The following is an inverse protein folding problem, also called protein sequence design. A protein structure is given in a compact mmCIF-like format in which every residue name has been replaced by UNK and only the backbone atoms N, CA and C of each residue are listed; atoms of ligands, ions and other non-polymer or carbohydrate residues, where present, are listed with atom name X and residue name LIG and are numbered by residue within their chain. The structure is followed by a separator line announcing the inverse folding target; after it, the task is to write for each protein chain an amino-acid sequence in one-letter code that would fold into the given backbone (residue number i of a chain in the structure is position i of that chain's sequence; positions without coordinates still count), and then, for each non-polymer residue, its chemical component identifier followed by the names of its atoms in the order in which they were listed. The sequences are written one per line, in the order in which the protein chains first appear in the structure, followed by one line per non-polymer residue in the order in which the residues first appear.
data_IF_164824792288
#
_entry.id   IF_164824792288
#
_cell.length_a   1.000
_cell.length_b   1.000
_cell.length_c   1.000
_cell.angle_alpha   90.00
_cell.angle_beta   90.00
_cell.angle_gamma   90.00
#
_symmetry.space_group_name_H-M   'P 1'
#
loop_
_entity.id
_entity.type
_entity.pdbx_description
1 polymer ?
#
# COMPACT_ATOMS: atom_id res chain seq x y z
N UNK A 1 14.14 -9.61 74.19
CA UNK A 1 13.93 -9.40 75.19
C UNK A 1 14.48 -8.62 76.31
N UNK A 2 13.79 -8.13 77.56
CA UNK A 2 12.77 -9.29 78.06
C UNK A 2 11.56 -8.22 78.24
N UNK A 3 10.21 -9.21 78.66
CA UNK A 3 9.47 -9.77 79.41
C UNK A 3 9.35 -8.66 80.56
N UNK A 4 8.67 -8.19 81.17
CA UNK A 4 7.60 -8.60 81.91
C UNK A 4 7.54 -8.14 83.46
N UNK A 5 7.13 -7.77 84.23
CA UNK A 5 5.92 -8.19 85.23
C UNK A 5 5.48 -7.23 86.49
N UNK A 6 4.42 -6.81 86.31
CA UNK A 6 4.02 -7.83 87.65
C UNK A 6 2.27 -6.68 87.57
N UNK A 7 1.37 -7.36 88.54
CA UNK A 7 1.11 -8.28 89.20
C UNK A 7 -0.21 -8.77 89.81
N UNK A 8 -0.06 -10.41 89.84
CA UNK A 8 -1.05 -11.22 90.86
C UNK A 8 -0.87 -10.96 92.34
N UNK A 9 -1.90 -11.60 93.22
CA UNK A 9 -2.94 -12.44 93.16
C UNK A 9 -4.03 -12.06 94.05
N UNK A 10 -4.97 -13.14 94.39
CA UNK A 10 -5.06 -14.18 95.21
C UNK A 10 -6.65 -14.88 94.86
N UNK A 11 -5.75 -15.77 94.48
CA UNK A 11 -6.18 -17.77 95.09
C UNK A 11 -7.55 -17.98 95.67
N UNK A 12 -8.01 -19.48 94.82
CA UNK A 12 -8.43 -20.63 95.84
C UNK A 12 -7.74 -21.71 94.49
N UNK A 13 -7.73 -23.32 94.77
CA UNK A 13 -6.97 -24.10 93.96
C UNK A 13 -8.36 -25.33 93.77
N UNK A 14 -8.50 -26.12 93.35
CA UNK A 14 -9.44 -27.15 92.47
C UNK A 14 -9.78 -28.53 93.93
N UNK A 15 -10.50 -29.27 93.32
CA UNK A 15 -10.41 -30.01 92.16
C UNK A 15 -11.92 -30.83 91.86
N UNK A 16 -12.45 -31.15 90.55
CA UNK A 16 -13.08 -32.26 89.76
C UNK A 16 -14.05 -32.18 89.47
N UNK A 17 -14.48 -33.00 88.42
CA UNK A 17 -15.47 -33.16 87.97
C UNK A 17 -16.73 -32.40 87.10
N UNK A 18 -16.41 -33.45 85.77
CA UNK A 18 -17.67 -33.53 84.76
C UNK A 18 -19.00 -33.09 84.43
N UNK A 19 -19.13 -32.74 83.25
CA UNK A 19 -20.40 -32.59 82.76
C UNK A 19 -20.75 -31.51 82.47
N UNK A 20 -21.24 -30.56 81.33
CA UNK A 20 -22.10 -30.59 80.62
C UNK A 20 -21.90 -29.46 79.28
N UNK A 21 -22.21 -30.53 78.38
CA UNK A 21 -22.63 -30.05 77.09
C UNK A 21 -23.37 -28.76 76.89
N UNK A 22 -22.98 -27.73 76.93
CA UNK A 22 -23.95 -26.53 76.53
C UNK A 22 -23.90 -26.57 74.93
N UNK A 23 -24.30 -27.25 74.14
CA UNK A 23 -25.10 -26.93 72.77
C UNK A 23 -25.84 -25.71 72.58
N UNK A 24 -24.96 -24.87 71.68
CA UNK A 24 -25.67 -23.67 71.19
C UNK A 24 -26.10 -24.63 70.03
N UNK A 25 -27.21 -25.05 69.84
CA UNK A 25 -27.98 -25.43 69.20
C UNK A 25 -28.32 -24.57 68.33
N UNK A 26 -27.78 -24.79 66.93
CA UNK A 26 -28.40 -23.64 65.87
C UNK A 26 -29.59 -24.19 65.45
N UNK A 27 -30.83 -23.06 65.57
CA UNK A 27 -32.24 -23.59 65.25
C UNK A 27 -32.44 -24.03 64.20
N UNK A 28 -33.01 -25.15 63.65
CA UNK A 28 -32.35 -25.77 62.51
C UNK A 28 -33.57 -25.57 61.28
N UNK A 29 -34.40 -24.97 62.39
CA UNK A 29 -35.50 -24.15 61.85
C UNK A 29 -35.53 -22.47 61.35
N UNK A 30 -34.58 -21.85 61.93
CA UNK A 30 -34.32 -20.99 61.64
C UNK A 30 -33.12 -20.70 60.12
N UNK A 31 -32.60 -21.88 59.97
CA UNK A 31 -31.64 -22.25 58.77
C UNK A 31 -32.18 -22.51 57.70
N UNK A 32 -33.65 -23.52 57.71
CA UNK A 32 -34.68 -23.49 56.93
C UNK A 32 -35.31 -22.60 56.24
N UNK A 33 -34.98 -21.51 57.38
CA UNK A 33 -36.00 -20.06 56.90
C UNK A 33 -35.34 -19.23 55.96
N UNK A 34 -33.64 -19.31 55.99
CA UNK A 34 -32.66 -18.21 55.37
C UNK A 34 -32.72 -19.06 54.52
N UNK A 35 -32.56 -20.29 53.60
CA UNK A 35 -32.36 -20.96 52.60
C UNK A 35 -34.21 -20.41 51.92
N UNK A 36 -35.10 -20.72 52.59
CA UNK A 36 -36.16 -20.72 51.62
C UNK A 36 -36.15 -19.05 51.12
N UNK A 37 -35.71 -18.34 51.79
CA UNK A 37 -35.34 -16.68 52.11
C UNK A 37 -34.50 -16.30 50.35
N UNK A 38 -33.24 -17.16 50.86
CA UNK A 38 -31.85 -16.71 49.46
C UNK A 38 -32.38 -17.90 48.10
N UNK A 39 -33.29 -18.96 48.43
CA UNK A 39 -33.99 -19.18 47.06
C UNK A 39 -35.20 -18.16 46.27
N UNK A 40 -36.28 -18.07 46.89
CA UNK A 40 -36.76 -16.90 46.61
C UNK A 40 -36.14 -15.58 45.89
N UNK A 41 -35.12 -15.21 46.70
CA UNK A 41 -34.45 -14.05 46.22
C UNK A 41 -33.46 -14.24 45.27
N UNK A 42 -33.29 -15.68 44.84
CA UNK A 42 -32.08 -16.25 43.74
C UNK A 42 -33.24 -15.93 42.37
N UNK A 43 -34.49 -16.56 42.46
CA UNK A 43 -35.67 -16.62 41.86
C UNK A 43 -36.03 -15.53 41.23
N UNK A 44 -36.46 -14.77 42.23
CA UNK A 44 -36.46 -13.10 41.83
C UNK A 44 -35.64 -12.30 40.99
N UNK A 45 -33.95 -12.34 41.50
CA UNK A 45 -32.91 -12.16 40.69
C UNK A 45 -33.22 -12.76 39.61
N UNK A 46 -33.16 -14.13 39.12
CA UNK A 46 -33.20 -14.51 38.14
C UNK A 46 -33.95 -14.04 36.70
N UNK A 47 -35.06 -13.85 37.15
CA UNK A 47 -36.65 -13.45 36.52
C UNK A 47 -36.14 -11.66 35.74
N UNK A 48 -35.91 -10.96 37.46
CA UNK A 48 -35.45 -9.57 36.52
C UNK A 48 -34.41 -9.60 35.94
N UNK A 49 -33.08 -10.62 35.97
CA UNK A 49 -31.80 -10.83 34.97
C UNK A 49 -32.02 -10.60 33.54
N UNK A 50 -33.16 -12.00 33.51
CA UNK A 50 -34.23 -12.48 32.10
C UNK A 50 -34.88 -11.23 31.48
N UNK A 51 -35.43 -10.37 32.45
CA UNK A 51 -36.33 -9.19 31.83
C UNK A 51 -35.14 -8.19 31.30
N UNK A 52 -33.97 -7.71 32.25
CA UNK A 52 -33.50 -6.95 31.83
C UNK A 52 -31.86 -7.77 30.76
N UNK A 53 -32.16 -8.86 30.31
CA UNK A 53 -31.49 -9.45 28.85
C UNK A 53 -32.29 -9.20 28.36
N UNK A 54 -33.76 -9.28 28.01
CA UNK A 54 -34.70 -9.71 26.76
C UNK A 54 -34.62 -7.61 26.24
N UNK A 55 -34.74 -6.81 27.52
CA UNK A 55 -34.66 -5.51 27.22
C UNK A 55 -34.15 -4.82 26.37
N UNK A 56 -32.28 -5.39 26.97
CA UNK A 56 -31.39 -5.47 26.00
C UNK A 56 -30.89 -5.78 24.63
N UNK A 57 -31.27 -6.84 24.82
CA UNK A 57 -31.77 -7.56 23.27
C UNK A 57 -32.56 -6.82 22.10
N UNK A 58 -33.53 -6.26 22.34
CA UNK A 58 -34.83 -5.81 21.88
C UNK A 58 -33.77 -4.12 21.42
N UNK A 59 -33.41 -3.73 22.65
CA UNK A 59 -32.74 -1.99 22.30
C UNK A 59 -31.33 -2.16 21.42
N UNK A 60 -30.93 -3.24 21.31
CA UNK A 60 -29.65 -3.90 20.59
C UNK A 60 -30.15 -4.06 19.08
N UNK A 61 -31.37 -4.78 19.07
CA UNK A 61 -32.13 -4.68 17.42
C UNK A 61 -32.11 -3.52 16.60
N UNK A 62 -32.95 -2.94 17.83
CA UNK A 62 -33.73 -1.54 17.36
C UNK A 62 -32.63 -0.98 16.98
N UNK A 63 -31.17 -0.85 17.24
CA UNK A 63 -30.22 0.08 17.41
C UNK A 63 -29.70 -0.45 15.82
N UNK A 64 -29.64 -1.87 15.51
CA UNK A 64 -28.94 -2.61 14.40
C UNK A 64 -29.80 -1.73 13.05
N UNK A 65 -31.43 -1.82 13.65
CA UNK A 65 -32.61 -1.48 12.50
C UNK A 65 -32.24 -0.08 11.89
N UNK A 66 -32.38 0.74 13.00
CA UNK A 66 -31.67 2.03 12.91
C UNK A 66 -30.60 2.39 11.98
N UNK A 67 -29.33 1.46 12.35
CA UNK A 67 -28.33 1.61 11.30
C UNK A 67 -28.31 1.14 10.30
N UNK A 68 -28.86 -0.23 10.07
CA UNK A 68 -29.11 -0.72 8.83
C UNK A 68 -29.67 0.49 7.93
N UNK A 69 -31.28 1.11 8.34
CA UNK A 69 -32.38 1.72 7.68
C UNK A 69 -31.19 3.41 7.46
N UNK A 70 -30.27 3.95 8.32
CA UNK A 70 -29.50 4.90 7.54
C UNK A 70 -28.23 4.70 6.23
N UNK A 71 -27.91 3.62 6.94
CA UNK A 71 -26.71 2.94 5.80
C UNK A 71 -27.28 2.64 4.40
N UNK A 72 -28.94 1.78 4.57
CA UNK A 72 -29.63 1.98 3.20
C UNK A 72 -29.95 2.98 2.38
N UNK A 73 -30.11 4.53 3.32
CA UNK A 73 -30.50 5.75 2.70
C UNK A 73 -29.51 6.29 2.40
N UNK A 74 -28.05 5.92 2.77
CA UNK A 74 -27.17 6.59 2.26
C UNK A 74 -26.45 5.89 0.94
N UNK A 75 -26.63 4.71 0.91
CA UNK A 75 -26.46 3.95 -0.66
C UNK A 75 -27.12 4.35 -1.63
N UNK A 76 -28.84 4.58 -1.29
CA UNK A 76 -29.31 5.04 -2.45
C UNK A 76 -29.33 6.47 -2.75
N UNK A 77 -28.73 7.35 -1.73
CA UNK A 77 -28.35 8.75 -2.26
C UNK A 77 -27.20 8.41 -2.95
N UNK A 78 -26.18 7.56 -3.23
CA UNK A 78 -24.19 7.40 -3.69
C UNK A 78 -25.40 6.62 -4.96
N UNK A 79 -26.18 6.10 -4.75
CA UNK A 79 -26.69 5.58 -6.30
C UNK A 79 -26.87 6.16 -6.95
N UNK A 80 -28.28 7.86 -6.48
CA UNK A 80 -28.90 8.70 -7.55
C UNK A 80 -28.05 9.43 -7.87
N UNK A 81 -26.86 9.81 -6.84
CA UNK A 81 -25.71 10.41 -7.25
C UNK A 81 -24.93 10.22 -8.21
N UNK A 82 -24.39 9.13 -8.50
CA UNK A 82 -24.09 8.02 -9.44
C UNK A 82 -24.90 8.18 -11.34
N UNK A 83 -26.12 7.84 -10.81
CA UNK A 83 -26.94 7.54 -11.57
C UNK A 83 -27.14 9.43 -12.53
N UNK A 84 -27.34 10.43 -11.34
CA UNK A 84 -26.97 11.82 -11.95
C UNK A 84 -25.93 12.52 -12.44
N UNK A 85 -24.85 11.63 -11.70
CA UNK A 85 -23.12 11.67 -12.76
C UNK A 85 -23.24 11.37 -14.47
N UNK A 86 -23.93 10.08 -14.17
CA UNK A 86 -24.05 9.20 -15.42
C UNK A 86 -24.93 10.28 -16.73
N UNK A 87 -25.85 9.77 -15.96
CA UNK A 87 -26.80 11.17 -16.88
C UNK A 87 -26.15 12.60 -17.43
N UNK A 88 -25.51 13.29 -16.57
CA UNK A 88 -24.54 14.48 -17.04
C UNK A 88 -23.66 14.31 -17.86
N UNK A 89 -22.78 12.97 -17.59
CA UNK A 89 -21.96 12.61 -18.68
C UNK A 89 -22.66 12.27 -20.04
N UNK A 90 -23.49 11.84 -19.97
CA UNK A 90 -24.27 11.37 -21.15
C UNK A 90 -24.51 12.71 -22.05
N UNK A 91 -25.09 13.38 -21.39
CA UNK A 91 -25.81 14.65 -21.79
C UNK A 91 -24.62 15.72 -22.53
N UNK A 92 -23.22 15.79 -21.58
CA UNK A 92 -21.92 16.78 -21.69
C UNK A 92 -21.64 15.93 -23.00
N UNK A 93 -21.91 14.71 -22.96
CA UNK A 93 -21.16 13.47 -24.23
C UNK A 93 -22.31 13.95 -25.30
N UNK A 94 -23.45 14.57 -25.92
CA UNK A 94 -23.61 15.55 -27.07
C UNK A 94 -22.80 16.21 -27.60
N UNK A 95 -22.17 15.54 -28.87
CA UNK A 95 -20.98 16.28 -29.40
C UNK A 95 -21.13 17.72 -30.40
N UNK A 96 -20.70 18.63 -29.37
CA UNK A 96 -20.33 19.93 -30.17
C UNK A 96 -18.83 18.82 -30.36
N UNK A 97 -18.10 19.26 -31.51
CA UNK A 97 -17.07 18.71 -32.15
C UNK A 97 -15.98 19.13 -31.08
N UNK A 98 -15.65 18.46 -30.14
CA UNK A 98 -14.05 18.46 -29.53
C UNK A 98 -13.10 17.55 -30.45
N UNK A 99 -11.78 19.07 -30.24
CA UNK A 99 -10.91 18.26 -31.15
C UNK A 99 -10.15 16.91 -30.57
N UNK A 100 -9.92 15.71 -31.10
CA UNK A 100 -9.29 14.53 -31.05
C UNK A 100 -8.38 14.75 -29.77
N UNK A 101 -8.71 14.10 -28.76
CA UNK A 101 -7.81 14.40 -27.60
C UNK A 101 -7.15 13.00 -27.33
N UNK A 102 -6.56 13.14 -28.41
CA UNK A 102 -4.83 11.82 -28.40
C UNK A 102 -4.03 11.60 -27.41
N UNK A 103 -4.27 12.09 -26.38
CA UNK A 103 -3.82 12.56 -24.71
C UNK A 103 -3.97 10.38 -24.48
N UNK A 104 -2.40 10.13 -23.69
CA UNK A 104 -3.19 8.71 -23.23
C UNK A 104 -3.56 9.14 -21.79
N UNK A 105 -4.72 8.09 -21.73
CA UNK A 105 -5.11 7.76 -20.20
C UNK A 105 -4.08 7.71 -19.66
N UNK A 106 -3.10 8.08 -19.07
CA UNK A 106 -2.30 8.09 -17.72
C UNK A 106 -2.36 6.93 -16.30
N UNK A 107 -3.80 7.38 -16.36
CA UNK A 107 -4.57 6.11 -14.68
C UNK A 107 -4.97 4.69 -14.89
N UNK A 108 -5.09 4.28 -16.30
CA UNK A 108 -5.47 2.84 -17.42
C UNK A 108 -3.96 2.43 -17.74
N UNK A 109 -2.83 3.30 -17.79
CA UNK A 109 -1.70 2.86 -18.43
C UNK A 109 -1.20 2.34 -17.05
N UNK A 110 -1.10 1.00 -17.33
CA UNK A 110 -0.21 0.39 -17.00
C UNK A 110 1.23 0.43 -16.94
N UNK A 111 1.72 1.36 -16.09
CA UNK A 111 3.62 1.52 -15.97
C UNK A 111 4.35 0.26 -15.58
N UNK A 112 3.80 -0.71 -15.15
CA UNK A 112 4.49 -2.21 -14.83
C UNK A 112 4.65 -3.14 -16.51
N UNK A 113 3.86 -2.87 -17.54
CA UNK A 113 4.28 -3.06 -18.81
C UNK A 113 5.56 -2.83 -19.79
N UNK A 114 6.03 -1.31 -19.27
CA UNK A 114 6.76 -0.37 -19.88
C UNK A 114 8.13 -0.84 -19.48
N UNK A 115 9.47 -0.89 -20.25
CA UNK A 115 10.88 -1.41 -20.33
C UNK A 115 11.20 -0.71 -18.77
N UNK A 116 12.08 -0.81 -17.87
CA UNK A 116 12.15 -0.37 -16.94
C UNK A 116 13.83 -0.24 -16.47
N UNK A 117 14.12 1.31 -16.97
CA UNK A 117 15.69 1.11 -16.44
C UNK A 117 15.89 0.88 -15.28
N UNK A 118 16.80 0.00 -14.40
CA UNK A 118 17.23 -0.55 -13.31
C UNK A 118 19.36 -0.77 -13.97
N UNK A 119 18.93 -0.37 -14.82
CA UNK A 119 20.69 -0.31 -14.70
C UNK A 119 21.91 0.77 -14.36
N UNK A 120 22.95 0.33 -14.45
CA UNK A 120 23.82 1.34 -13.41
C UNK A 120 23.68 2.18 -13.90
N UNK A 121 23.86 3.95 -13.65
CA UNK A 121 24.20 5.03 -14.13
C UNK A 121 25.57 5.10 -15.09
N UNK A 122 25.56 5.95 -15.77
CA UNK A 122 26.45 5.66 -17.22
C UNK A 122 26.76 4.17 -17.60
N UNK A 123 25.98 3.42 -17.90
CA UNK A 123 26.26 2.31 -18.23
C UNK A 123 25.78 2.71 -19.98
N UNK A 124 26.25 3.15 -20.91
CA UNK A 124 25.69 3.45 -22.26
C UNK A 124 25.34 1.95 -22.73
N UNK A 125 25.77 1.09 -22.64
CA UNK A 125 25.14 0.07 -23.48
C UNK A 125 23.50 -0.15 -23.04
N UNK A 126 23.57 -0.40 -22.08
CA UNK A 126 21.99 -0.48 -21.03
C UNK A 126 21.26 0.03 -21.51
N UNK A 127 21.59 1.38 -21.11
CA UNK A 127 20.86 2.76 -21.37
C UNK A 127 20.34 2.80 -22.83
N UNK A 128 21.25 2.86 -23.35
CA UNK A 128 20.51 2.30 -25.54
C UNK A 128 19.72 1.41 -25.64
N UNK A 129 19.88 0.30 -24.94
CA UNK A 129 19.05 -0.46 -25.04
C UNK A 129 17.66 -0.30 -24.62
N UNK A 130 17.85 0.33 -23.55
CA UNK A 130 16.72 1.10 -22.48
C UNK A 130 15.73 2.17 -23.78
N UNK A 131 16.69 2.90 -24.21
CA UNK A 131 15.80 4.26 -25.06
C UNK A 131 15.43 3.01 -26.02
N UNK A 132 16.08 2.59 -26.65
CA UNK A 132 15.36 1.63 -27.82
C UNK A 132 14.32 0.94 -27.92
N UNK A 133 13.99 0.34 -26.67
CA UNK A 133 12.95 -0.51 -26.15
C UNK A 133 11.69 0.70 -25.42
N UNK A 134 12.09 1.69 -25.31
CA UNK A 134 11.04 2.47 -24.60
C UNK A 134 10.57 3.39 -26.28
N UNK A 135 11.42 3.26 -26.97
CA UNK A 135 10.72 3.61 -28.47
C UNK A 135 9.92 2.83 -29.00
N UNK A 136 10.14 1.59 -29.31
CA UNK A 136 9.10 0.72 -29.58
C UNK A 136 8.01 0.57 -29.32
N UNK A 137 8.32 1.08 -27.03
CA UNK A 137 7.36 0.64 -26.42
C UNK A 137 5.79 1.77 -26.73
N UNK A 138 6.15 2.89 -27.10
CA UNK A 138 5.65 4.53 -28.03
C UNK A 138 4.63 3.85 -28.94
N UNK A 139 5.97 3.41 -29.94
CA UNK A 139 5.02 2.66 -31.27
C UNK A 139 3.93 1.67 -30.99
N UNK A 140 4.52 0.73 -29.85
CA UNK A 140 3.10 -0.27 -29.85
C UNK A 140 2.11 0.32 -29.58
N UNK A 141 1.81 0.72 -28.27
CA UNK A 141 1.00 2.16 -27.37
C UNK A 141 0.32 2.92 -28.00
N UNK A 142 1.19 3.17 -29.32
CA UNK A 142 0.36 4.27 -30.13
C UNK A 142 0.51 6.03 -29.50
N UNK A 143 1.81 6.18 -28.54
CA UNK A 143 1.29 7.26 -27.77
C UNK A 143 2.69 8.02 -28.87
N UNK A 144 1.66 9.09 -28.89
CA UNK A 144 2.12 9.63 -30.11
C UNK A 144 2.51 11.55 -29.45
N UNK A 145 1.58 11.86 -28.37
CA UNK A 145 1.88 12.93 -27.61
C UNK A 145 3.59 12.83 -26.55
N UNK A 146 4.16 14.32 -27.09
CA UNK A 146 5.38 14.20 -26.30
C UNK A 146 5.10 14.32 -24.92
N UNK A 147 4.36 14.99 -24.31
CA UNK A 147 4.00 14.96 -23.08
C UNK A 147 3.65 13.98 -22.46
N UNK A 148 3.25 12.69 -23.17
CA UNK A 148 2.78 11.54 -22.11
C UNK A 148 3.85 10.84 -22.26
N UNK A 149 4.83 10.45 -24.06
CA UNK A 149 6.10 10.21 -23.78
C UNK A 149 7.17 10.54 -22.36
N UNK A 150 7.73 11.38 -22.09
CA UNK A 150 7.98 12.34 -20.79
C UNK A 150 7.34 11.28 -19.48
N UNK A 151 6.15 11.94 -19.54
CA UNK A 151 5.45 11.74 -18.15
C UNK A 151 5.79 10.38 -17.58
N UNK A 152 5.45 9.36 -19.19
CA UNK A 152 5.65 8.03 -18.77
C UNK A 152 7.40 7.53 -18.43
N UNK A 153 8.06 7.62 -19.58
CA UNK A 153 9.37 8.06 -18.93
C UNK A 153 9.88 8.01 -17.91
N UNK A 154 9.48 9.42 -17.38
CA UNK A 154 9.65 9.51 -15.67
C UNK A 154 9.63 8.07 -14.86
N UNK A 155 8.21 7.41 -14.97
CA UNK A 155 7.91 6.50 -14.03
C UNK A 155 8.62 5.31 -14.39
N UNK A 156 9.35 5.29 -15.66
CA UNK A 156 10.35 3.98 -16.12
C UNK A 156 11.87 3.83 -15.77
N UNK A 157 11.88 4.62 -15.09
CA UNK A 157 13.78 5.18 -14.30
C UNK A 157 13.47 4.76 -12.97
N UNK A 158 14.49 3.93 -12.60
CA UNK A 158 14.69 3.28 -11.15
C UNK A 158 15.91 3.56 -10.62
N UNK A 159 16.56 3.69 -11.16
CA UNK A 159 18.15 4.13 -11.11
C UNK A 159 18.22 5.72 -10.48
N UNK A 160 18.96 5.50 -9.32
CA UNK A 160 18.85 6.58 -8.18
C UNK A 160 19.38 8.24 -8.89
N UNK A 161 20.50 8.70 -9.80
CA UNK A 161 20.85 8.95 -10.11
C UNK A 161 20.80 9.81 -10.92
N UNK A 162 19.66 9.24 -12.08
CA UNK A 162 18.48 9.25 -13.06
C UNK A 162 17.47 9.85 -12.46
N UNK A 163 16.99 9.29 -11.49
CA UNK A 163 16.16 9.42 -10.55
C UNK A 163 16.44 11.22 -10.13
N UNK A 164 17.67 11.30 -9.65
CA UNK A 164 17.76 12.77 -8.82
C UNK A 164 17.81 13.82 -9.48
N UNK A 165 18.25 13.58 -11.24
CA UNK A 165 17.87 14.78 -12.21
C UNK A 165 16.55 15.03 -12.51
N UNK A 166 15.92 14.06 -12.69
CA UNK A 166 14.22 13.93 -12.66
C UNK A 166 13.65 14.95 -11.26
N UNK A 167 14.07 14.56 -10.52
CA UNK A 167 13.89 15.29 -9.28
C UNK A 167 13.81 16.66 -8.97
N UNK A 168 15.31 17.08 -9.22
CA UNK A 168 15.58 18.01 -9.29
C UNK A 168 15.53 19.42 -9.98
N UNK A 169 14.43 19.67 -10.18
CA UNK A 169 13.19 20.85 -10.76
C UNK A 169 13.87 20.68 -12.03
N UNK A 170 14.90 20.48 -12.91
CA UNK A 170 14.95 20.13 -14.09
C UNK A 170 14.11 19.53 -15.09
N UNK A 171 13.69 18.35 -14.51
CA UNK A 171 12.66 17.69 -15.52
C UNK A 171 11.25 18.46 -15.45
N UNK A 172 11.17 18.76 -14.51
CA UNK A 172 9.52 19.76 -14.47
C UNK A 172 9.89 20.64 -15.62
N UNK A 173 10.83 21.51 -15.68
CA UNK A 173 11.18 22.33 -17.28
C UNK A 173 10.77 22.12 -18.48
N UNK A 174 11.09 20.10 -18.56
CA UNK A 174 10.36 19.96 -19.87
C UNK A 174 9.17 19.32 -20.27
N UNK A 175 8.04 19.51 -19.20
CA UNK A 175 6.51 19.38 -19.37
C UNK A 175 6.43 21.07 -20.44
N UNK A 176 6.44 20.54 -21.49
CA UNK A 176 5.56 21.49 -22.22
C UNK A 176 6.31 21.06 -23.34
N UNK A 177 7.49 21.00 -23.26
CA UNK A 177 8.81 20.32 -24.46
C UNK A 177 8.65 19.22 -25.21
N UNK A 178 9.46 19.28 -26.48
CA UNK A 178 9.34 18.13 -27.22
C UNK A 178 9.66 17.07 -26.85
N UNK A 179 9.48 15.80 -26.93
CA UNK A 179 10.51 14.79 -26.63
C UNK A 179 11.61 14.52 -27.25
N UNK A 180 12.68 15.41 -28.40
CA UNK A 180 13.47 15.50 -28.41
C UNK A 180 14.30 16.30 -27.44
N UNK A 181 14.32 17.14 -27.10
CA UNK A 181 14.73 18.17 -26.00
C UNK A 181 15.01 17.06 -24.70
N UNK A 182 13.42 16.56 -24.67
CA UNK A 182 13.79 15.96 -23.34
C UNK A 182 15.12 14.56 -23.43
N UNK A 183 14.82 14.18 -24.43
CA UNK A 183 15.57 13.07 -24.77
C UNK A 183 17.42 13.44 -25.07
N UNK A 184 17.52 14.60 -25.42
CA UNK A 184 18.71 15.27 -25.32
C UNK A 184 19.41 15.24 -23.83
N UNK A 185 18.86 16.16 -22.54
CA UNK A 185 18.63 16.24 -21.81
C UNK A 185 18.92 14.69 -20.89
N UNK A 186 18.11 13.61 -21.06
CA UNK A 186 18.61 12.75 -20.74
C UNK A 186 19.67 12.40 -21.21
N UNK A 187 20.40 12.10 -22.22
CA UNK A 187 21.31 11.71 -22.86
C UNK A 187 22.59 12.50 -22.42
N UNK A 188 22.71 13.37 -22.07
CA UNK A 188 23.80 14.12 -21.46
C UNK A 188 23.97 14.04 -19.60
N UNK A 189 22.86 13.66 -19.42
CA UNK A 189 22.91 13.16 -18.31
C UNK A 189 22.96 11.60 -17.96
N UNK A 190 22.80 10.86 -18.66
CA UNK A 190 22.56 9.49 -18.51
C UNK A 190 24.13 8.62 -18.88
N UNK A 191 25.19 9.34 -19.51
CA UNK A 191 26.08 8.61 -20.62
C UNK A 191 26.93 9.57 -20.29
N UNK A 192 28.04 8.79 -20.29
CA UNK A 192 29.28 9.47 -19.98
C UNK A 192 29.82 10.41 -21.43
N UNK A 193 30.33 11.32 -21.22
CA UNK A 193 31.09 12.10 -22.28
C UNK A 193 31.81 11.22 -22.99
N UNK A 194 32.10 11.35 -24.46
CA UNK A 194 32.31 10.60 -25.78
C UNK A 194 31.70 9.41 -25.67
N UNK A 195 30.99 8.96 -24.67
CA UNK A 195 30.41 7.17 -25.38
C UNK A 195 30.06 7.21 -26.46
N UNK A 196 29.84 8.14 -27.40
CA UNK A 196 30.25 7.44 -28.80
C UNK A 196 31.34 7.25 -29.17
N UNK A 197 32.45 7.88 -29.18
CA UNK A 197 33.95 7.56 -29.29
C UNK A 197 33.92 6.26 -28.81
N UNK A 198 33.42 5.96 -27.94
CA UNK A 198 34.38 5.14 -26.99
C UNK A 198 33.31 3.52 -27.64
N UNK A 199 31.82 3.79 -27.81
CA UNK A 199 31.24 2.57 -29.04
C UNK A 199 32.14 2.27 -30.21
N UNK A 200 32.30 3.80 -31.08
CA UNK A 200 32.86 3.27 -31.96
C UNK A 200 34.19 2.82 -32.00
N UNK A 201 35.21 2.91 -31.31
CA UNK A 201 36.59 2.03 -30.48
C UNK A 201 36.00 0.55 -30.20
N UNK A 202 34.90 0.37 -29.43
CA UNK A 202 34.80 -0.83 -29.16
C UNK A 202 34.35 -1.76 -30.17
N UNK A 203 33.97 -0.76 -31.27
CA UNK A 203 33.22 -1.71 -32.54
C UNK A 203 34.46 -1.71 -33.31
N UNK A 204 35.63 -0.96 -33.10
CA UNK A 204 36.43 -1.31 -34.33
C UNK A 204 37.44 -2.10 -33.87
N UNK A 205 37.18 -2.16 -32.38
CA UNK A 205 38.12 -3.18 -31.73
C UNK A 205 38.07 -4.35 -31.28
N UNK A 206 36.88 -4.67 -31.99
CA UNK A 206 36.00 -5.98 -32.15
C UNK A 206 36.84 -7.12 -32.55
N UNK A 207 37.16 -8.13 -31.65
CA UNK A 207 37.90 -9.56 -32.25
C UNK A 207 37.30 -10.26 -31.52
N UNK A 208 37.49 -11.67 -32.05
CA UNK A 208 36.52 -12.68 -31.40
C UNK A 208 37.85 -13.30 -30.23
N UNK A 209 37.03 -13.51 -29.25
CA UNK A 209 37.40 -14.24 -28.15
C UNK A 209 38.05 -15.44 -27.96
N UNK A 210 38.88 -16.27 -27.69
CA UNK A 210 39.67 -17.40 -27.54
C UNK A 210 38.65 -18.40 -26.81
N UNK A 211 37.36 -18.00 -26.07
CA UNK A 211 36.65 -18.54 -25.24
C UNK A 211 35.34 -18.55 -25.75
N UNK A 212 35.04 -17.95 -26.99
CA UNK A 212 33.54 -17.33 -27.95
C UNK A 212 33.43 -18.36 -28.38
N UNK A 213 31.99 -18.28 -28.90
CA UNK A 213 31.48 -19.42 -30.36
C UNK A 213 31.11 -18.22 -31.12
N UNK A 214 31.54 -18.13 -32.53
CA UNK A 214 31.20 -17.20 -33.88
C UNK A 214 29.93 -16.61 -33.62
N UNK A 215 29.00 -18.07 -33.02
CA UNK A 215 27.39 -16.78 -33.03
C UNK A 215 27.21 -16.04 -31.76
N UNK A 216 28.44 -15.93 -30.81
CA UNK A 216 28.17 -15.16 -29.68
C UNK A 216 28.81 -14.13 -29.95
N UNK A 217 30.30 -14.14 -30.83
CA UNK A 217 31.10 -13.20 -31.29
C UNK A 217 30.42 -12.14 -32.47
N UNK A 218 29.32 -12.86 -33.15
CA UNK A 218 28.56 -12.33 -34.31
C UNK A 218 27.53 -11.78 -33.64
N UNK A 219 26.65 -12.18 -32.44
CA UNK A 219 25.73 -11.52 -31.88
C UNK A 219 26.02 -10.46 -31.19
N UNK A 220 27.37 -9.96 -30.52
CA UNK A 220 28.14 -9.06 -29.98
C UNK A 220 28.31 -7.88 -31.07
N UNK A 221 28.91 -7.92 -32.32
CA UNK A 221 29.45 -7.49 -33.47
C UNK A 221 27.55 -6.53 -34.01
N UNK A 222 26.71 -7.64 -34.26
CA UNK A 222 25.80 -6.86 -34.43
C UNK A 222 25.08 -6.06 -33.45
N UNK A 223 25.28 -5.93 -31.99
CA UNK A 223 24.14 -5.52 -31.08
C UNK A 223 25.02 -4.21 -31.41
N UNK A 224 26.68 -4.45 -31.19
CA UNK A 224 27.51 -2.87 -31.11
C UNK A 224 26.93 -2.16 -32.54
N UNK A 225 27.07 -3.00 -33.61
CA UNK A 225 26.76 -2.12 -34.62
C UNK A 225 25.29 -1.08 -34.87
N UNK A 226 24.42 -2.14 -34.08
CA UNK A 226 22.98 -1.09 -34.11
C UNK A 226 23.13 -0.07 -32.94
N UNK A 227 24.22 0.02 -32.37
CA UNK A 227 23.93 0.73 -31.05
C UNK A 227 24.82 2.41 -31.33
N UNK A 228 25.66 1.87 -32.52
CA UNK A 228 26.67 2.61 -33.40
C UNK A 228 26.09 3.36 -34.31
N UNK A 229 24.41 2.18 -35.39
CA UNK A 229 23.91 3.21 -35.86
C UNK A 229 22.74 4.14 -35.34
N UNK A 230 21.83 4.02 -34.27
CA UNK A 230 21.21 4.53 -33.58
C UNK A 230 21.90 5.83 -33.24
N UNK A 231 23.03 6.05 -32.72
CA UNK A 231 23.56 7.10 -32.36
C UNK A 231 23.49 7.95 -33.65
N UNK A 232 24.20 7.62 -34.87
CA UNK A 232 24.07 8.25 -36.39
C UNK A 232 22.91 9.24 -36.52
N UNK A 233 21.70 8.21 -35.94
CA UNK A 233 19.90 8.96 -36.58
C UNK A 233 19.62 9.46 -35.64
N UNK A 234 20.24 9.53 -34.22
CA UNK A 234 19.60 10.58 -33.63
C UNK A 234 20.61 12.41 -33.97
N UNK A 235 21.51 12.25 -34.93
CA UNK A 235 22.21 13.36 -35.11
C UNK A 235 21.71 14.24 -36.83
N UNK A 236 20.86 13.48 -37.23
CA UNK A 236 20.90 13.59 -38.55
C UNK A 236 19.53 14.40 -38.89
N UNK A 237 18.39 14.88 -38.00
CA UNK A 237 17.49 15.21 -37.86
C UNK A 237 17.60 16.71 -36.94
N UNK A 238 18.38 17.63 -37.57
CA UNK A 238 18.98 18.92 -37.47
C UNK A 238 18.27 19.67 -38.43
#
# INVERSE_FOLDING_TARGET
MPMNTGDKPVEATPPGGLNQASSTGVDALGLIAEIQCISLQIQQASLEAQRAADRRAIAVQKAAEKRAKAEAKRMARIEEALIRLSEKRELSQKPAAAPKDNHVDLRRFHTSDGPTYTGPFQETELFLSWINSLQIFFETKTISLDNDKIKITRTLIKETNLLYFYYSNKARNYLGKSWKDFKEALFETAVPVRWHHTLKSKFCGLKMENNETFTQFETRARTLQRMVKFNCEHYQDG
#
